data_IF_956443330521
#
_entry.id   IF_956443330521
#
_cell.length_a   1.000
_cell.length_b   1.000
_cell.length_c   1.000
_cell.angle_alpha   90.00
_cell.angle_beta   90.00
_cell.angle_gamma   90.00
#
_symmetry.space_group_name_H-M   'P 1'
#
loop_
_entity.id
_entity.type
_entity.pdbx_description
1 polymer ?
#
# COMPACT_ATOMS: atom_id res chain seq x y z
N UNK A 1 -16.49 15.21 5.27
CA UNK A 1 -16.73 16.28 4.55
C UNK A 1 -18.32 16.25 4.90
N UNK A 2 -18.79 17.91 4.14
CA UNK A 2 -19.97 18.48 4.41
C UNK A 2 -20.72 18.41 3.17
N UNK A 3 -22.20 18.73 3.02
CA UNK A 3 -22.80 18.96 1.88
C UNK A 3 -23.67 19.85 2.13
N UNK A 4 -23.76 20.57 1.79
CA UNK A 4 -25.70 21.05 1.43
C UNK A 4 -26.05 21.18 0.11
N UNK A 5 -27.03 20.34 -0.01
CA UNK A 5 -28.01 19.92 -1.39
C UNK A 5 -26.52 19.19 -1.95
N UNK A 6 -26.57 19.83 -3.08
CA UNK A 6 -25.48 19.15 -4.34
C UNK A 6 -24.06 19.86 -3.98
N UNK A 7 -23.71 20.52 -2.96
CA UNK A 7 -22.43 21.30 -3.11
C UNK A 7 -21.55 21.06 -1.87
N UNK A 8 -20.79 20.57 -1.57
CA UNK A 8 -19.81 20.84 -0.26
C UNK A 8 -19.42 21.91 -0.21
N UNK A 9 -19.55 22.01 1.01
CA UNK A 9 -19.26 22.86 1.68
C UNK A 9 -18.08 22.81 3.01
N UNK A 10 -17.06 23.65 3.21
CA UNK A 10 -15.89 23.32 3.80
C UNK A 10 -16.01 24.50 5.19
N UNK A 11 -15.76 23.41 6.38
CA UNK A 11 -15.36 24.06 7.94
C UNK A 11 -14.39 24.92 7.77
N UNK A 12 -14.60 26.16 8.33
CA UNK A 12 -14.17 27.79 8.68
C UNK A 12 -14.41 28.73 7.10
N UNK A 13 -15.50 28.40 6.09
CA UNK A 13 -15.93 29.06 5.55
C UNK A 13 -17.25 29.00 5.22
N UNK A 14 -17.60 30.73 5.55
CA UNK A 14 -19.10 30.78 4.97
C UNK A 14 -19.94 30.18 3.72
N UNK A 15 -21.03 30.15 3.82
CA UNK A 15 -21.87 29.73 2.50
C UNK A 15 -23.09 30.55 2.66
N UNK A 16 -23.47 30.19 1.60
CA UNK A 16 -24.93 30.87 1.37
C UNK A 16 -26.03 29.61 0.61
N UNK A 17 -27.04 29.07 1.40
CA UNK A 17 -28.65 28.20 1.10
C UNK A 17 -28.96 29.29 -0.16
N UNK A 18 -29.96 28.10 -0.68
CA UNK A 18 -30.35 28.42 -1.88
C UNK A 18 -31.67 29.79 -1.88
N UNK A 19 -31.81 29.98 -0.63
CA UNK A 19 -32.69 31.17 -0.33
C UNK A 19 -31.84 32.19 -0.48
N UNK A 20 -30.40 32.43 -0.31
CA UNK A 20 -29.86 33.54 -0.07
C UNK A 20 -29.26 33.43 0.81
N UNK A 21 -29.50 33.05 2.06
CA UNK A 21 -29.56 33.24 3.58
C UNK A 21 -27.91 33.06 3.88
N UNK A 22 -26.95 33.51 4.34
CA UNK A 22 -25.03 33.82 4.76
C UNK A 22 -25.63 32.86 6.21
N UNK A 23 -24.72 31.84 5.71
CA UNK A 23 -24.34 31.09 6.65
C UNK A 23 -22.77 31.34 7.39
N UNK A 24 -22.65 31.44 8.94
CA UNK A 24 -21.39 32.44 9.38
C UNK A 24 -20.32 30.85 9.04
N UNK A 25 -18.72 31.54 9.13
CA UNK A 25 -17.73 30.26 8.89
C UNK A 25 -17.45 29.38 10.04
N UNK A 26 -18.05 30.06 11.32
CA UNK A 26 -18.37 28.49 12.43
C UNK A 26 -19.23 27.62 12.45
N UNK A 27 -20.39 27.42 11.19
CA UNK A 27 -21.56 26.44 11.38
C UNK A 27 -21.02 25.24 11.24
N UNK A 28 -19.46 24.87 11.58
CA UNK A 28 -18.92 23.26 11.70
C UNK A 28 -19.00 23.14 13.00
N UNK A 29 -18.61 24.10 14.09
CA UNK A 29 -19.80 23.87 15.31
C UNK A 29 -21.23 23.20 15.94
N UNK A 30 -21.67 23.73 15.07
CA UNK A 30 -23.33 23.61 15.15
C UNK A 30 -23.34 21.47 15.71
N UNK A 31 -24.78 21.74 16.88
CA UNK A 31 -24.76 20.12 16.79
C UNK A 31 -25.54 19.78 15.38
N UNK A 32 -25.39 18.77 15.49
CA UNK A 32 -25.89 17.78 14.53
C UNK A 32 -27.64 17.70 14.20
N UNK A 33 -27.75 17.94 15.27
CA UNK A 33 -29.10 18.18 14.83
C UNK A 33 -29.58 20.09 14.16
N UNK A 34 -29.08 20.73 14.55
CA UNK A 34 -28.93 22.38 13.68
C UNK A 34 -28.65 22.54 12.06
N UNK A 35 -27.23 21.45 11.82
CA UNK A 35 -26.64 20.68 10.69
C UNK A 35 -28.00 20.39 10.15
N UNK A 36 -28.56 19.15 10.60
CA UNK A 36 -29.72 18.57 9.79
C UNK A 36 -30.61 19.81 9.79
N UNK A 37 -31.72 20.52 10.63
CA UNK A 37 -32.22 21.35 10.14
C UNK A 37 -32.05 22.21 9.16
N UNK A 38 -30.67 22.66 8.90
CA UNK A 38 -30.45 23.61 8.03
C UNK A 38 -29.78 22.91 6.60
N UNK A 39 -30.12 21.60 6.47
CA UNK A 39 -29.79 20.63 5.12
C UNK A 39 -28.33 20.44 5.49
N UNK A 40 -27.46 20.88 5.92
CA UNK A 40 -26.39 19.66 6.29
C UNK A 40 -26.33 18.78 6.77
N UNK A 41 -25.20 18.14 5.24
CA UNK A 41 -25.00 16.48 6.07
C UNK A 41 -23.30 16.46 6.29
N UNK A 42 -23.37 15.52 6.58
CA UNK A 42 -21.85 15.16 7.31
C UNK A 42 -21.98 13.65 5.96
N UNK A 43 -20.90 13.90 5.89
CA UNK A 43 -20.59 12.74 4.76
C UNK A 43 -19.46 12.12 5.02
N UNK A 44 -19.25 10.80 5.51
CA UNK A 44 -18.31 10.10 5.80
C UNK A 44 -17.67 9.44 4.43
N UNK A 45 -16.27 9.83 3.80
CA UNK A 45 -16.01 9.12 2.38
C UNK A 45 -15.52 7.67 3.35
N UNK A 46 -15.76 7.21 1.42
CA UNK A 46 -15.35 5.89 1.44
C UNK A 46 -13.91 5.17 1.79
N UNK A 47 -13.26 4.14 2.41
CA UNK A 47 -11.68 3.96 2.38
C UNK A 47 -11.28 3.55 1.41
N UNK A 48 -10.31 4.78 1.37
CA UNK A 48 -9.32 4.81 0.33
C UNK A 48 -9.21 3.29 -0.46
N UNK A 49 -8.72 2.96 -1.61
CA UNK A 49 -8.26 1.53 -2.09
C UNK A 49 -6.96 1.68 -1.88
N UNK A 50 -6.01 0.54 -2.00
CA UNK A 50 -4.49 0.48 -1.66
C UNK A 50 -4.14 1.00 -2.88
N UNK A 51 -3.43 2.02 -3.38
CA UNK A 51 -3.44 2.76 -4.63
C UNK A 51 -2.23 1.71 -5.36
N UNK A 52 -1.42 0.94 -4.39
CA UNK A 52 -0.35 0.18 -5.18
C UNK A 52 -1.37 -0.81 -6.19
N UNK A 53 -2.80 -1.53 -5.93
CA UNK A 53 -3.65 -1.87 -6.67
C UNK A 53 -4.47 -1.19 -7.32
N UNK A 54 -4.82 -0.66 -7.49
CA UNK A 54 -6.19 0.15 -7.78
C UNK A 54 -5.34 1.76 -8.27
N UNK A 55 -6.20 2.25 -9.08
CA UNK A 55 -6.32 3.84 -9.61
C UNK A 55 -7.38 4.30 -9.56
N UNK A 56 -7.58 5.19 -8.45
CA UNK A 56 -8.90 5.50 -7.97
C UNK A 56 -9.02 7.30 -8.12
N UNK A 57 -10.00 7.64 -7.68
CA UNK A 57 -11.00 9.25 -7.88
C UNK A 57 -10.73 9.50 -6.23
N UNK A 58 -10.59 10.70 -5.93
CA UNK A 58 -11.17 11.72 -4.85
C UNK A 58 -12.61 11.02 -4.65
N UNK A 59 -13.09 11.24 -3.59
CA UNK A 59 -14.33 10.87 -2.88
C UNK A 59 -15.22 12.12 -4.04
N UNK A 60 -16.22 11.59 -4.46
CA UNK A 60 -16.97 12.53 -4.66
C UNK A 60 -18.04 12.88 -3.89
N UNK A 61 -19.02 14.09 -4.30
CA UNK A 61 -19.62 14.69 -3.14
C UNK A 61 -20.57 14.29 -2.06
N UNK A 62 -20.84 12.77 -2.58
CA UNK A 62 -21.52 11.88 -1.98
C UNK A 62 -20.24 10.92 -0.98
N UNK A 63 -19.08 11.45 -1.05
CA UNK A 63 -18.18 10.56 -0.67
C UNK A 63 -17.76 9.36 -1.13
N UNK A 64 -18.45 8.99 -1.79
CA UNK A 64 -18.21 7.52 -2.88
C UNK A 64 -16.99 7.70 -3.66
N UNK A 65 -15.46 6.64 -3.54
CA UNK A 65 -14.39 6.55 -4.63
C UNK A 65 -14.80 5.34 -5.60
N UNK A 66 -14.36 5.92 -6.50
CA UNK A 66 -14.25 5.44 -7.58
C UNK A 66 -13.05 4.32 -7.65
N UNK A 67 -12.93 3.23 -7.84
CA UNK A 67 -11.58 3.12 -8.04
C UNK A 67 -11.48 1.95 -9.75
N UNK A 68 -10.40 1.56 -9.84
CA UNK A 68 -10.28 0.15 -10.98
C UNK A 68 -9.35 -0.36 -10.30
N UNK A 69 -9.10 -1.57 -10.47
CA UNK A 69 -8.30 -2.57 -10.48
C UNK A 69 -6.81 -2.10 -11.62
N UNK A 70 -5.52 -2.50 -11.13
CA UNK A 70 -4.53 -2.11 -11.98
C UNK A 70 -4.28 -3.27 -12.83
N UNK A 71 -3.95 -3.29 -14.10
CA UNK A 71 -4.00 -4.41 -14.84
C UNK A 71 -2.58 -5.57 -14.10
N UNK A 72 -3.52 -6.49 -14.12
CA UNK A 72 -2.81 -7.46 -13.51
C UNK A 72 -0.99 -8.52 -13.87
N UNK A 73 -0.99 -8.36 -15.29
CA UNK A 73 -0.38 -8.98 -15.79
C UNK A 73 0.68 -7.73 -15.52
N UNK A 74 0.98 -5.91 -15.58
CA UNK A 74 1.67 -5.55 -15.26
C UNK A 74 2.08 -5.57 -14.10
N UNK A 75 1.22 -5.35 -13.25
CA UNK A 75 1.81 -5.73 -11.63
C UNK A 75 2.54 -6.63 -11.42
N UNK A 76 1.94 -7.76 -11.88
CA UNK A 76 2.80 -8.45 -11.83
C UNK A 76 4.56 -8.58 -12.22
N UNK A 77 4.70 -7.59 -13.32
CA UNK A 77 5.97 -7.43 -13.91
C UNK A 77 6.90 -6.65 -12.86
N UNK A 78 6.11 -5.93 -12.40
CA UNK A 78 6.71 -4.64 -11.76
C UNK A 78 6.91 -5.26 -10.10
N UNK A 79 6.25 -5.86 -9.86
CA UNK A 79 6.72 -7.14 -8.65
C UNK A 79 7.68 -7.69 -8.54
N UNK A 80 7.88 -8.54 -10.17
CA UNK A 80 9.13 -9.15 -10.14
C UNK A 80 10.25 -8.88 -10.45
N UNK A 81 10.27 -7.75 -10.80
CA UNK A 81 11.38 -6.71 -10.87
C UNK A 81 11.52 -6.18 -9.59
N UNK A 82 11.15 -5.95 -8.92
CA UNK A 82 11.51 -5.76 -7.84
C UNK A 82 11.61 -6.78 -6.94
N UNK A 83 11.23 -7.57 -6.79
CA UNK A 83 11.94 -8.97 -6.20
C UNK A 83 13.14 -9.38 -6.49
N UNK A 84 13.10 -9.25 -8.00
CA UNK A 84 14.89 -9.41 -8.65
C UNK A 84 15.69 -8.34 -8.28
N UNK A 85 15.53 -7.08 -7.97
CA UNK A 85 16.12 -6.09 -7.51
C UNK A 85 16.87 -6.04 -5.82
N UNK A 86 15.67 -6.40 -5.46
CA UNK A 86 16.45 -7.05 -3.43
C UNK A 86 17.14 -7.65 -3.20
N UNK A 87 16.32 -9.28 -4.70
CA UNK A 87 17.75 -10.23 -4.75
C UNK A 87 19.20 -9.78 -4.62
N UNK A 88 19.23 -9.13 -5.79
CA UNK A 88 20.67 -8.43 -6.51
C UNK A 88 21.22 -7.59 -5.23
N UNK A 89 20.50 -6.72 -4.76
CA UNK A 89 20.96 -5.99 -3.81
C UNK A 89 21.67 -6.58 -2.56
N UNK A 90 20.90 -7.66 -2.14
CA UNK A 90 21.10 -8.81 -0.94
C UNK A 90 22.50 -9.33 -1.29
N UNK A 91 22.62 -10.37 -2.53
CA UNK A 91 23.51 -11.16 -2.99
C UNK A 91 24.64 -10.03 -3.28
N UNK A 92 24.95 -8.47 -3.42
CA UNK A 92 25.89 -7.99 -3.20
C UNK A 92 26.69 -7.44 -2.24
N UNK A 93 25.95 -7.46 -1.39
CA UNK A 93 26.61 -7.29 0.13
C UNK A 93 27.63 -8.48 0.72
N UNK A 94 27.71 -9.60 0.14
CA UNK A 94 28.42 -10.72 0.20
C UNK A 94 29.53 -11.21 -0.98
N UNK A 95 29.26 -10.84 -2.53
CA UNK A 95 30.07 -10.65 -3.36
C UNK A 95 31.71 -10.37 -3.25
N UNK A 96 31.95 -10.12 -2.03
CA UNK A 96 33.60 -9.49 -1.62
C UNK A 96 34.19 -10.81 -1.02
N UNK A 97 33.48 -11.70 -0.55
CA UNK A 97 33.58 -12.86 -0.02
C UNK A 97 34.12 -13.92 -1.62
N UNK A 98 33.68 -14.08 -2.08
CA UNK A 98 33.74 -14.90 -3.69
C UNK A 98 34.41 -13.90 -4.23
N UNK A 99 35.26 -12.16 -4.71
CA UNK A 99 36.08 -11.88 -4.92
C UNK A 99 37.12 -12.02 -4.27
N UNK A 100 37.43 -12.25 -2.85
CA UNK A 100 38.15 -12.59 -1.90
C UNK A 100 39.16 -14.26 -2.17
N UNK A 101 37.85 -15.25 -2.46
CA UNK A 101 38.53 -16.60 -2.49
C UNK A 101 39.05 -16.80 -3.86
N UNK A 102 38.73 -16.45 -5.37
CA UNK A 102 39.12 -16.16 -6.22
C UNK A 102 40.55 -15.27 -6.48
N UNK A 103 40.87 -14.08 -5.92
CA UNK A 103 42.61 -13.40 -5.81
C UNK A 103 42.74 -13.96 -4.68
N UNK A 104 42.91 -15.32 -3.85
CA UNK A 104 43.79 -15.17 -2.37
C UNK A 104 43.69 -17.16 -2.44
N UNK A 105 42.48 -17.44 -3.22
CA UNK A 105 42.08 -18.86 -2.86
C UNK A 105 41.49 -19.35 -1.47
N UNK A 106 41.52 -17.99 -0.27
CA UNK A 106 40.38 -18.47 0.67
C UNK A 106 39.75 -18.84 0.80
N UNK A 107 38.62 -20.18 1.37
CA UNK A 107 37.09 -20.61 1.06
C UNK A 107 36.38 -19.35 1.62
N UNK A 108 35.45 -19.66 1.09
CA UNK A 108 34.27 -18.34 1.24
C UNK A 108 33.58 -18.89 2.42
N UNK A 109 33.26 -18.31 3.60
CA UNK A 109 32.76 -18.83 4.85
C UNK A 109 31.47 -19.75 4.57
N UNK A 110 31.36 -20.61 5.25
CA UNK A 110 30.34 -21.80 5.13
C UNK A 110 28.77 -20.76 5.48
N UNK A 111 28.82 -19.68 6.42
CA UNK A 111 27.36 -18.86 7.04
C UNK A 111 27.32 -18.43 5.68
N UNK A 112 27.90 -17.17 4.92
CA UNK A 112 27.67 -17.07 3.52
C UNK A 112 26.95 -17.53 2.44
N UNK A 113 27.64 -19.02 2.25
CA UNK A 113 26.95 -19.54 1.06
C UNK A 113 25.90 -19.62 1.79
N UNK A 114 25.83 -20.46 2.74
CA UNK A 114 23.87 -20.94 2.97
C UNK A 114 23.21 -19.69 3.32
N UNK A 115 23.41 -18.39 3.61
CA UNK A 115 22.57 -17.76 3.36
C UNK A 115 22.27 -17.28 2.07
N UNK A 116 23.50 -16.90 0.99
CA UNK A 116 23.04 -16.75 -0.72
C UNK A 116 22.21 -17.48 -0.99
N UNK A 117 22.26 -19.00 -0.55
CA UNK A 117 21.69 -20.15 -1.15
C UNK A 117 19.69 -19.98 -0.42
N UNK A 118 19.86 -19.27 0.82
CA UNK A 118 18.58 -18.83 1.29
C UNK A 118 17.77 -17.72 0.68
N UNK A 119 18.83 -16.99 0.30
CA UNK A 119 17.98 -15.55 -0.77
C UNK A 119 17.55 -16.05 -2.05
N UNK A 120 18.32 -16.91 -2.31
CA UNK A 120 17.71 -17.59 -3.87
C UNK A 120 16.74 -18.43 -3.73
N UNK A 121 16.60 -18.92 -2.93
CA UNK A 121 15.51 -19.46 -2.79
C UNK A 121 14.34 -19.02 -2.16
N UNK A 122 14.04 -18.11 -1.47
CA UNK A 122 13.32 -17.24 -0.96
C UNK A 122 12.65 -16.24 -2.38
N UNK A 123 13.80 -16.00 -2.93
CA UNK A 123 13.23 -15.16 -4.26
C UNK A 123 12.51 -15.87 -5.52
N UNK A 124 12.64 -17.06 -5.28
CA UNK A 124 12.08 -18.25 -6.17
C UNK A 124 10.57 -18.54 -5.64
N UNK A 125 10.33 -18.84 -4.40
CA UNK A 125 9.21 -18.80 -3.46
C UNK A 125 7.97 -17.60 -3.26
N UNK A 126 8.79 -16.45 -3.57
CA UNK A 126 8.32 -15.03 -4.00
C UNK A 126 7.36 -15.16 -5.62
N UNK A 127 8.18 -15.45 -6.30
CA UNK A 127 7.75 -15.19 -7.63
C UNK A 127 7.00 -15.97 -7.98
N UNK A 128 6.82 -17.48 -7.64
CA UNK A 128 6.39 -18.45 -7.52
C UNK A 128 4.77 -18.13 -7.04
N UNK A 129 5.12 -17.36 -5.36
CA UNK A 129 3.38 -17.03 -5.49
C UNK A 129 3.24 -15.76 -5.92
N UNK A 130 3.77 -15.33 -6.31
CA UNK A 130 2.96 -14.04 -7.68
C UNK A 130 2.53 -14.50 -9.10
N UNK A 131 2.91 -15.76 -9.65
CA UNK A 131 2.92 -16.37 -10.56
C UNK A 131 1.28 -16.58 -10.50
N UNK A 132 1.30 -17.72 -9.07
CA UNK A 132 0.26 -17.65 -8.86
C UNK A 132 -1.16 -17.44 -8.68
N UNK A 133 -0.74 -16.00 -8.45
CA UNK A 133 -2.07 -14.99 -8.36
C UNK A 133 -2.84 -14.87 -9.90
N UNK A 134 -4.12 -15.31 -9.44
CA UNK A 134 -5.66 -15.08 -10.57
C UNK A 134 -6.12 -13.62 -10.35
N UNK A 135 -5.62 -12.41 -9.24
CA UNK A 135 -6.31 -11.31 -9.03
C UNK A 135 -5.64 -10.37 -8.49
N UNK A 136 -5.49 -8.86 -8.04
CA UNK A 136 -5.02 -8.06 -7.38
C UNK A 136 -5.41 -7.68 -6.00
N UNK A 137 -6.71 -8.83 -5.52
CA UNK A 137 -6.88 -9.62 -3.91
C UNK A 137 -5.91 -10.24 -3.86
N UNK A 138 -5.58 -11.23 -4.65
CA UNK A 138 -4.35 -12.26 -4.45
C UNK A 138 -3.07 -11.74 -4.03
N UNK A 139 -2.84 -10.76 -4.96
CA UNK A 139 -1.18 -10.22 -4.77
C UNK A 139 -1.31 -9.08 -4.00
N UNK A 140 -2.42 -8.71 -3.05
CA UNK A 140 -2.36 -8.06 -1.91
C UNK A 140 -2.13 -9.22 -0.21
N UNK A 141 -2.35 -10.50 -0.46
CA UNK A 141 -2.01 -11.16 0.17
C UNK A 141 -0.89 -11.39 0.58
N UNK A 142 -0.13 -11.39 -0.71
CA UNK A 142 1.76 -11.58 -0.54
C UNK A 142 2.14 -10.44 -0.28
N UNK A 143 1.44 -9.38 0.47
CA UNK A 143 2.86 -8.38 1.38
C UNK A 143 2.34 -8.63 2.47
N UNK A 144 3.22 -8.00 3.64
CA UNK A 144 3.21 -8.06 4.95
C UNK A 144 1.74 -7.44 5.45
N UNK A 145 1.11 -8.87 6.01
CA UNK A 145 -0.28 -8.26 7.07
C UNK A 145 -0.10 -8.41 8.61
N UNK A 146 -0.21 -7.57 9.18
CA UNK A 146 -0.10 -7.61 10.45
C UNK A 146 -1.88 -7.31 11.11
N UNK A 147 -2.33 -9.08 11.60
CA UNK A 147 -3.34 -9.02 12.42
C UNK A 147 -3.55 -8.20 13.47
N UNK A 148 -4.72 -8.26 13.91
CA UNK A 148 -5.43 -7.68 15.69
C UNK A 148 -4.13 -8.39 16.34
N UNK A 149 -4.07 -9.56 16.22
CA UNK A 149 -3.32 -10.10 17.39
C UNK A 149 -1.59 -9.90 16.96
N UNK A 150 -1.15 -9.38 16.38
CA UNK A 150 0.41 -8.89 16.05
C UNK A 150 0.98 -10.13 14.81
N UNK A 151 -0.03 -10.79 14.38
CA UNK A 151 0.67 -12.08 13.46
C UNK A 151 1.00 -12.03 12.11
N UNK A 152 2.05 -12.10 11.80
CA UNK A 152 2.40 -11.50 10.03
C UNK A 152 2.24 -12.69 9.33
N UNK A 153 1.60 -12.30 7.71
CA UNK A 153 1.36 -13.30 6.94
C UNK A 153 1.99 -12.57 5.74
N UNK A 154 1.90 -13.07 4.41
CA UNK A 154 2.34 -12.51 3.07
C UNK A 154 4.10 -13.14 3.07
N UNK A 155 4.25 -13.30 1.71
CA UNK A 155 5.85 -13.88 1.66
C UNK A 155 6.95 -13.03 0.68
N UNK A 156 6.19 -11.58 0.65
CA UNK A 156 7.10 -10.32 -0.25
C UNK A 156 8.38 -9.73 0.93
N UNK A 157 8.04 -10.14 2.20
CA UNK A 157 8.35 -9.45 3.18
C UNK A 157 9.94 -10.47 4.11
N UNK A 158 9.85 -11.36 4.10
CA UNK A 158 10.27 -12.14 4.85
C UNK A 158 11.94 -12.74 4.49
N UNK A 159 12.81 -11.82 4.33
CA UNK A 159 14.13 -11.85 3.27
C UNK A 159 14.96 -13.08 4.31
N UNK A 160 15.91 -13.98 3.99
CA UNK A 160 17.01 -14.03 5.45
C UNK A 160 17.88 -13.17 5.62
N UNK A 161 17.96 -12.60 6.57
CA UNK A 161 19.03 -12.18 7.59
C UNK A 161 20.48 -12.91 7.44
N UNK A 162 21.76 -12.38 7.47
CA UNK A 162 22.69 -12.52 7.43
C UNK A 162 23.37 -13.21 8.94
N UNK A 163 23.60 -13.96 9.69
CA UNK A 163 23.77 -14.23 10.88
C UNK A 163 25.14 -14.40 11.14
N UNK A 164 25.96 -13.38 12.19
CA UNK A 164 27.28 -13.36 12.11
C UNK A 164 27.53 -14.29 12.33
#
# INVERSE_FOLDING_TARGET
>A
MFKYKNKVITPGKGWKDDEGVRHPRNWNIWSSAEKKERGVVEIIPDTLPDSRLYDWSGPDIDGKITSTAKDLDTLKIDIKIDIQDQQFIKLGLSDWAYIRHYDTGKDVPTNIETWRNAIRTKATEMEDALAACSSVEDIAKLWLVIDEDGNKSGVLYDWPELEE
#
